data_IF_213274890820
#
_entry.id   IF_213274890820
#
_cell.length_a   1.000
_cell.length_b   1.000
_cell.length_c   1.000
_cell.angle_alpha   90.00
_cell.angle_beta   90.00
_cell.angle_gamma   90.00
#
_symmetry.space_group_name_H-M   'P 1'
#
loop_
_entity.id
_entity.type
_entity.pdbx_description
1 polymer ?
#
# COMPACT_ATOMS: atom_id res chain seq x y z
N UNK A 1 -18.39 -5.20 7.92
CA UNK A 1 -18.02 -4.22 9.60
C UNK A 1 -18.95 -3.27 10.20
N UNK A 2 -19.47 -4.66 11.16
CA UNK A 2 -20.55 -3.73 11.42
C UNK A 2 -20.11 -3.12 12.76
N UNK A 3 -20.58 -2.01 13.57
CA UNK A 3 -20.05 -0.96 14.77
C UNK A 3 -19.02 -0.16 15.30
N UNK A 4 -18.20 -0.33 14.16
CA UNK A 4 -16.38 -0.11 14.88
C UNK A 4 -16.76 1.32 15.40
N UNK A 5 -17.81 2.14 15.30
CA UNK A 5 -17.79 3.28 15.35
C UNK A 5 -18.51 3.70 17.09
N UNK A 6 -19.13 2.66 17.86
CA UNK A 6 -19.47 2.23 18.80
C UNK A 6 -18.03 2.22 20.17
N UNK A 7 -17.00 2.04 19.38
CA UNK A 7 -15.89 2.09 20.64
C UNK A 7 -15.88 0.43 20.62
N UNK A 8 -14.22 -0.06 20.94
CA UNK A 8 -13.71 -1.28 20.89
C UNK A 8 -14.81 -2.80 21.46
N UNK A 9 -15.36 -2.31 21.95
CA UNK A 9 -16.65 -3.35 23.14
C UNK A 9 -17.64 -3.58 21.97
N UNK A 10 -18.22 -2.94 20.86
CA UNK A 10 -19.04 -3.36 20.23
C UNK A 10 -17.91 -3.46 18.44
N UNK A 11 -16.63 -3.55 18.78
CA UNK A 11 -16.22 -3.71 17.31
C UNK A 11 -14.80 -3.78 17.15
N UNK A 12 -14.02 -4.42 16.31
CA UNK A 12 -12.50 -5.22 15.73
C UNK A 12 -12.16 -3.41 16.01
N UNK A 13 -10.79 -2.89 17.13
CA UNK A 13 -10.27 -2.01 16.72
C UNK A 13 -9.10 -1.63 16.07
N UNK A 14 -9.05 -0.55 15.57
CA UNK A 14 -8.07 -0.12 14.39
C UNK A 14 -7.19 -0.16 14.78
N UNK A 15 -6.21 -0.40 15.67
CA UNK A 15 -4.91 -1.02 16.58
C UNK A 15 -5.43 -2.85 15.55
N UNK A 16 -6.47 -3.88 15.71
CA UNK A 16 -6.25 -4.56 15.38
C UNK A 16 -5.91 -4.81 14.04
N UNK A 17 -6.05 -3.86 13.11
CA UNK A 17 -5.91 -3.91 12.16
C UNK A 17 -4.47 -3.73 11.52
N UNK A 18 -3.73 -3.37 12.05
CA UNK A 18 -2.75 -2.64 11.95
C UNK A 18 -1.85 -4.41 11.53
N UNK A 19 -1.18 -4.42 10.22
CA UNK A 19 -0.76 -5.40 9.65
C UNK A 19 0.44 -5.07 8.52
N UNK A 20 1.74 -5.55 9.04
CA UNK A 20 2.88 -5.79 7.86
C UNK A 20 2.83 -6.95 7.69
N UNK A 21 3.44 -7.45 6.37
CA UNK A 21 4.05 -8.42 5.91
C UNK A 21 5.11 -8.03 4.81
N UNK A 22 6.04 -9.10 4.38
CA UNK A 22 6.78 -8.75 3.45
C UNK A 22 7.11 -10.26 2.73
N UNK A 23 6.89 -10.22 1.05
CA UNK A 23 7.01 -11.33 0.70
C UNK A 23 8.18 -11.30 -0.34
N UNK A 24 8.80 -12.08 -1.04
CA UNK A 24 10.38 -12.55 -1.48
C UNK A 24 9.51 -13.10 -2.62
N UNK A 25 9.90 -11.83 -3.68
CA UNK A 25 9.06 -12.39 -5.29
C UNK A 25 10.49 -12.81 -5.43
N UNK A 26 10.93 -14.25 -6.29
CA UNK A 26 11.82 -14.46 -7.11
C UNK A 26 12.14 -14.13 -8.23
N UNK A 27 13.48 -12.91 -8.47
CA UNK A 27 14.03 -12.76 -9.76
C UNK A 27 14.27 -13.99 -10.55
N UNK A 28 14.03 -14.28 -11.22
CA UNK A 28 14.38 -15.55 -11.94
C UNK A 28 15.54 -15.25 -13.21
N UNK A 29 15.73 -13.70 -12.99
CA UNK A 29 17.16 -13.27 -13.66
C UNK A 29 18.18 -13.28 -13.04
N UNK A 30 18.27 -12.98 -11.82
CA UNK A 30 19.39 -13.28 -10.29
C UNK A 30 18.79 -14.08 -9.87
N UNK A 31 19.53 -14.86 -8.88
CA UNK A 31 19.09 -15.72 -8.10
C UNK A 31 18.79 -14.74 -6.39
N UNK A 32 18.76 -13.58 -6.79
CA UNK A 32 17.97 -12.44 -5.81
C UNK A 32 16.58 -12.41 -5.37
N UNK A 33 16.63 -12.22 -4.35
CA UNK A 33 14.74 -12.48 -3.87
C UNK A 33 14.72 -11.03 -3.69
N UNK A 34 13.59 -10.54 -4.46
CA UNK A 34 13.10 -8.76 -4.16
C UNK A 34 12.16 -8.75 -2.89
N UNK A 35 12.64 -8.20 -2.01
CA UNK A 35 11.39 -7.71 -0.92
C UNK A 35 10.42 -7.19 -1.49
N UNK A 36 9.00 -7.28 -1.26
CA UNK A 36 7.76 -6.27 -1.18
C UNK A 36 7.13 -5.93 -0.15
N UNK A 37 7.16 -5.02 0.73
CA UNK A 37 6.62 -4.57 1.83
C UNK A 37 5.02 -4.29 1.60
N UNK A 38 3.99 -5.44 2.18
CA UNK A 38 3.12 -4.52 2.42
C UNK A 38 2.51 -3.59 4.01
N UNK A 39 1.99 -2.65 4.37
CA UNK A 39 2.08 -2.11 5.74
C UNK A 39 0.27 -1.88 5.28
N UNK A 40 -0.88 -1.91 6.17
CA UNK A 40 -1.86 -1.44 7.06
C UNK A 40 -1.79 -0.86 8.18
N UNK A 41 -2.51 0.34 8.42
CA UNK A 41 -3.06 0.81 9.38
C UNK A 41 -4.50 1.25 8.95
N UNK A 42 -5.50 1.55 10.16
CA UNK A 42 -6.74 2.20 10.26
C UNK A 42 -6.84 3.28 11.21
N UNK A 43 -7.72 4.56 10.71
CA UNK A 43 -8.09 5.49 11.69
C UNK A 43 -9.37 5.50 11.27
N UNK A 44 -10.26 5.89 12.13
CA UNK A 44 -11.48 6.75 12.68
C UNK A 44 -11.40 8.28 12.23
N UNK A 45 -12.07 8.75 11.20
CA UNK A 45 -12.24 10.08 10.61
C UNK A 45 -13.93 10.60 11.39
N UNK A 46 -13.47 11.05 12.85
CA UNK A 46 -14.57 11.78 13.46
C UNK A 46 -15.14 12.94 12.70
N UNK A 47 -14.80 13.80 12.00
CA UNK A 47 -16.05 14.30 11.04
C UNK A 47 -16.65 14.14 10.46
N UNK A 48 -17.04 12.64 10.00
CA UNK A 48 -17.52 11.95 8.78
C UNK A 48 -17.94 10.94 9.49
N UNK A 49 -17.30 10.21 10.56
CA UNK A 49 -17.70 9.11 11.02
C UNK A 49 -17.46 7.53 10.49
N UNK A 50 -16.13 8.40 9.50
CA UNK A 50 -15.71 6.85 8.44
C UNK A 50 -14.45 6.34 8.80
N UNK A 51 -14.68 5.04 8.21
CA UNK A 51 -13.31 4.21 8.76
C UNK A 51 -12.41 4.45 7.37
N UNK A 52 -11.43 4.80 7.70
CA UNK A 52 -9.64 5.09 6.61
C UNK A 52 -8.98 4.07 6.95
N UNK A 53 -8.61 3.21 6.00
CA UNK A 53 -7.39 2.87 5.45
C UNK A 53 -6.15 3.20 4.91
N UNK A 54 -5.47 3.46 5.76
CA UNK A 54 -3.98 3.30 4.90
C UNK A 54 -3.29 2.54 4.62
N UNK A 55 -2.78 2.44 3.51
CA UNK A 55 -2.02 1.05 3.27
C UNK A 55 -0.28 2.19 2.49
N UNK A 56 0.87 0.64 2.78
CA UNK A 56 2.09 1.30 2.29
C UNK A 56 2.35 0.46 1.55
N UNK A 57 2.66 0.27 0.36
CA UNK A 57 3.87 -0.78 -0.34
C UNK A 57 4.85 -0.20 -0.78
N UNK A 58 6.12 -1.02 -0.56
CA UNK A 58 7.53 -0.98 -0.62
C UNK A 58 8.04 -1.86 -1.36
N UNK A 59 8.60 -1.44 -2.64
CA UNK A 59 9.54 -2.25 -3.70
C UNK A 59 10.92 -1.75 -3.25
N UNK A 60 11.78 -3.00 -2.47
CA UNK A 60 13.05 -2.10 -2.28
C UNK A 60 14.50 -3.20 -2.91
N UNK A 61 15.22 -2.43 -3.98
CA UNK A 61 16.15 -3.34 -4.02
C UNK A 61 17.66 -1.90 -4.22
N UNK A 62 18.84 -3.03 -4.63
CA UNK A 62 20.05 -2.68 -4.49
C UNK A 62 20.14 -1.43 -5.77
N UNK A 63 20.74 -0.49 -4.97
CA UNK A 63 20.97 0.48 -6.49
C UNK A 63 21.33 0.42 -8.06
N UNK A 64 22.21 -0.34 -7.44
CA UNK A 64 22.70 -1.18 -9.32
C UNK A 64 21.48 -2.05 -9.88
N UNK A 65 20.57 -2.73 -9.01
CA UNK A 65 19.60 -3.12 -9.59
C UNK A 65 18.08 -2.03 -9.76
N UNK A 66 18.15 -1.04 -9.54
CA UNK A 66 17.17 0.45 -9.66
C UNK A 66 16.27 0.42 -10.78
N UNK A 67 16.71 -0.64 -11.98
CA UNK A 67 15.83 -0.67 -13.14
C UNK A 67 15.00 -1.77 -13.23
N UNK A 68 14.70 -2.71 -11.84
CA UNK A 68 13.70 -3.46 -11.21
C UNK A 68 12.72 -2.76 -10.73
N UNK A 69 12.55 -1.42 -10.51
CA UNK A 69 11.79 -0.49 -10.07
C UNK A 69 11.09 -0.16 -11.35
N UNK A 70 11.48 0.05 -12.56
CA UNK A 70 10.85 0.87 -13.23
C UNK A 70 9.14 -0.71 -13.47
N UNK A 71 8.04 -0.04 -14.04
CA UNK A 71 6.90 -0.85 -14.15
C UNK A 71 7.08 -0.75 -16.27
N UNK A 72 6.57 -2.08 -15.95
CA UNK A 72 6.70 -2.22 -17.79
C UNK A 72 5.82 -2.00 -18.47
N UNK A 73 4.48 -1.55 -18.99
CA UNK A 73 3.42 -1.75 -19.41
C UNK A 73 3.42 -2.89 -20.71
N UNK A 74 4.33 -3.99 -21.29
CA UNK A 74 4.24 -5.11 -22.18
C UNK A 74 4.09 -5.95 -21.35
N UNK A 75 4.46 -6.30 -19.99
CA UNK A 75 4.25 -7.38 -19.16
C UNK A 75 3.30 -7.45 -19.16
N UNK A 76 2.10 -6.67 -18.60
CA UNK A 76 0.54 -6.34 -18.47
C UNK A 76 -0.31 -7.34 -19.77
N UNK A 77 0.70 -7.08 -21.01
CA UNK A 77 -0.16 -7.79 -21.97
C UNK A 77 -0.13 -9.21 -22.02
N UNK A 78 1.04 -9.54 -21.49
CA UNK A 78 1.00 -11.14 -20.97
C UNK A 78 0.60 -11.71 -20.43
N UNK A 79 -0.49 -12.87 -20.51
CA UNK A 79 -1.63 -13.57 -20.20
C UNK A 79 -0.22 -14.76 -19.48
N UNK A 80 0.67 -14.52 -18.90
CA UNK A 80 1.38 -15.98 -17.88
C UNK A 80 1.76 -15.18 -16.58
N UNK A 81 0.60 -15.78 -15.56
CA UNK A 81 0.33 -16.58 -13.99
C UNK A 81 1.96 -15.82 -13.47
N UNK A 82 2.34 -14.82 -13.62
CA UNK A 82 3.62 -14.52 -12.65
C UNK A 82 3.83 -13.14 -12.98
N UNK A 83 3.33 -12.17 -12.33
CA UNK A 83 3.30 -11.00 -12.13
C UNK A 83 4.32 -10.42 -11.32
N UNK A 84 5.14 -10.09 -11.30
CA UNK A 84 6.26 -10.06 -9.93
C UNK A 84 6.35 -8.71 -9.22
N UNK A 85 5.93 -7.48 -9.70
CA UNK A 85 5.37 -6.18 -9.36
C UNK A 85 3.83 -6.38 -8.71
N UNK A 86 3.64 -6.48 -7.35
CA UNK A 86 2.65 -6.42 -6.46
C UNK A 86 2.03 -5.06 -6.48
N UNK A 87 2.83 -3.96 -6.91
CA UNK A 87 1.95 -2.67 -6.94
C UNK A 87 0.80 -2.44 -7.40
N UNK A 88 -0.50 -1.95 -6.31
CA UNK A 88 -1.54 -1.69 -6.36
C UNK A 88 -2.19 -0.82 -6.10
N UNK A 89 -2.90 0.21 -7.08
CA UNK A 89 -3.37 1.49 -5.88
C UNK A 89 -5.04 0.79 -5.98
N UNK A 90 -5.62 0.67 -6.87
CA UNK A 90 -6.84 0.72 -6.90
C UNK A 90 -7.51 -0.39 -8.26
N UNK A 91 -8.44 -1.28 -9.02
CA UNK A 91 -9.03 -1.20 -10.13
C UNK A 91 -9.48 -0.39 -10.72
N UNK A 92 -9.34 0.47 -10.86
CA UNK A 92 -9.85 1.84 -11.67
C UNK A 92 -8.26 2.18 -12.51
N UNK A 93 -7.16 2.04 -12.27
CA UNK A 93 -6.18 2.52 -12.56
C UNK A 93 -5.41 1.06 -13.40
N UNK A 94 -5.24 1.21 -14.64
CA UNK A 94 -4.64 0.01 -15.29
C UNK A 94 -2.95 -0.24 -15.31
N UNK A 95 -2.25 -0.63 -15.48
CA UNK A 95 -0.98 -0.94 -15.33
C UNK A 95 -0.27 -0.02 -16.32
N UNK A 96 -0.72 0.19 -17.03
CA UNK A 96 -0.20 1.68 -18.19
C UNK A 96 -0.45 2.57 -17.66
N UNK A 97 -1.58 2.78 -16.87
CA UNK A 97 -1.42 4.04 -16.26
C UNK A 97 -0.87 3.83 -14.76
N UNK A 98 -0.45 3.13 -14.39
CA UNK A 98 0.28 2.84 -13.32
C UNK A 98 1.78 2.90 -13.67
N UNK A 99 2.04 2.51 -14.62
CA UNK A 99 3.48 2.57 -15.33
C UNK A 99 4.08 4.37 -15.83
N UNK A 100 2.52 4.69 -16.24
CA UNK A 100 2.58 6.23 -16.37
C UNK A 100 3.03 7.01 -15.02
N UNK A 101 2.68 6.47 -14.01
CA UNK A 101 2.81 7.42 -12.66
C UNK A 101 3.92 7.33 -12.31
N UNK A 102 4.35 6.36 -12.12
CA UNK A 102 5.69 5.42 -11.53
C UNK A 102 7.26 5.68 -12.12
N UNK A 103 6.97 5.27 -13.53
CA UNK A 103 8.48 5.82 -14.49
C UNK A 103 8.72 7.18 -14.27
N UNK A 104 7.75 7.99 -14.61
CA UNK A 104 8.51 9.52 -14.02
C UNK A 104 9.18 9.91 -12.83
N UNK A 105 8.55 9.27 -11.81
CA UNK A 105 9.05 9.65 -10.61
C UNK A 105 9.90 8.77 -10.13
N UNK A 106 10.66 8.03 -10.61
CA UNK A 106 11.88 7.09 -10.83
C UNK A 106 12.52 8.02 -11.63
N UNK A 107 12.31 8.54 -12.84
CA UNK A 107 13.31 9.12 -13.63
C UNK A 107 13.78 10.69 -13.26
N UNK A 108 12.54 11.48 -12.41
CA UNK A 108 12.59 12.45 -11.82
C UNK A 108 13.78 12.57 -10.56
N UNK A 109 13.81 11.59 -9.79
CA UNK A 109 14.61 10.82 -9.37
C UNK A 109 16.20 10.73 -9.60
N UNK A 110 16.15 9.67 -10.75
CA UNK A 110 17.31 9.87 -11.10
C UNK A 110 18.39 10.72 -11.40
N UNK A 111 17.37 12.46 -12.01
CA UNK A 111 18.10 13.77 -12.65
C UNK A 111 18.40 14.35 -11.47
N UNK A 112 17.85 14.08 -10.18
CA UNK A 112 18.08 14.95 -9.09
C UNK A 112 17.09 15.78 -8.95
N UNK A 113 16.01 16.34 -9.62
CA UNK A 113 14.90 17.04 -9.94
C UNK A 113 14.37 16.74 -9.03
N UNK A 114 13.87 18.49 -7.59
CA UNK A 114 12.88 17.65 -6.87
C UNK A 114 11.59 17.52 -7.32
N UNK A 115 11.22 15.94 -7.46
CA UNK A 115 10.10 15.43 -8.07
C UNK A 115 9.26 16.07 -6.99
N UNK A 116 8.35 16.81 -7.52
CA UNK A 116 6.82 17.09 -6.86
C UNK A 116 6.40 16.22 -6.69
N UNK A 117 5.93 15.77 -5.34
CA UNK A 117 5.27 14.39 -5.10
C UNK A 117 3.72 14.54 -4.21
N UNK A 118 3.38 14.66 -5.41
CA UNK A 118 2.09 15.46 -5.10
C UNK A 118 1.01 14.15 -4.82
N UNK A 119 -0.24 14.11 -3.86
CA UNK A 119 -1.15 13.61 -3.46
C UNK A 119 -2.16 13.45 -4.70
N UNK A 120 -2.32 11.97 -5.25
CA UNK A 120 -3.22 12.23 -6.74
C UNK A 120 -4.49 11.42 -6.09
N UNK A 121 -5.39 11.32 -6.30
CA UNK A 121 -7.07 11.17 -6.45
C UNK A 121 -7.49 10.01 -7.55
N UNK A 122 -7.87 9.06 -7.57
CA UNK A 122 -8.47 7.99 -8.49
C UNK A 122 -9.87 8.61 -8.51
N UNK A 123 -10.19 9.17 -9.60
CA UNK A 123 -12.05 9.87 -9.99
C UNK A 123 -12.99 8.92 -9.72
N UNK A 124 -12.98 7.48 -9.93
CA UNK A 124 -13.85 6.62 -9.66
C UNK A 124 -14.25 5.92 -8.41
N UNK A 125 -13.30 5.90 -7.63
CA UNK A 125 -13.63 5.33 -6.18
C UNK A 125 -12.63 6.22 -5.24
N UNK A 126 -12.43 7.65 -5.13
CA UNK A 126 -12.03 8.45 -4.24
C UNK A 126 -10.26 7.89 -4.02
N UNK A 127 -10.12 6.76 -4.15
CA UNK A 127 -8.79 6.50 -3.65
C UNK A 127 -7.59 7.85 -3.45
N UNK A 128 -7.60 8.27 -2.60
CA UNK A 128 -6.06 9.21 -2.78
C UNK A 128 -4.57 8.34 -2.15
N UNK A 129 -3.95 9.04 -3.37
CA UNK A 129 -2.43 7.45 -3.47
C UNK A 129 -1.20 8.68 -3.30
N UNK A 130 -0.23 8.45 -3.32
CA UNK A 130 1.16 9.29 -3.16
C UNK A 130 2.13 8.17 -3.52
N UNK A 131 2.72 8.44 -4.28
CA UNK A 131 4.16 7.82 -5.37
C UNK A 131 5.66 8.34 -4.60
N UNK A 132 6.09 7.60 -4.27
CA UNK A 132 7.48 8.45 -3.74
C UNK A 132 8.46 7.42 -4.20
N UNK A 133 10.31 7.64 -4.51
CA UNK A 133 11.27 6.98 -4.71
C UNK A 133 12.30 7.79 -3.97
N UNK A 134 12.77 6.74 -3.00
CA UNK A 134 13.90 7.64 -1.96
C UNK A 134 15.15 6.14 -1.92
N UNK A 135 16.14 6.68 -1.48
CA UNK A 135 17.24 6.25 -1.30
C UNK A 135 17.02 5.86 0.79
N UNK A 136 17.72 4.33 0.57
CA UNK A 136 17.99 4.37 2.33
C UNK A 136 19.14 3.38 2.43
N UNK A 137 20.24 4.19 3.07
CA UNK A 137 21.29 3.60 2.79
C UNK A 137 21.72 3.80 1.43
N UNK A 138 22.31 2.26 0.66
CA UNK A 138 22.96 2.04 -0.73
C UNK A 138 21.54 1.35 -1.33
N UNK A 139 20.73 1.02 -1.24
CA UNK A 139 19.48 0.60 -1.91
C UNK A 139 18.69 1.85 -2.23
N UNK A 140 17.73 1.36 -2.76
CA UNK A 140 16.38 2.27 -3.14
C UNK A 140 15.18 1.63 -3.00
N UNK A 141 13.79 2.44 -2.75
CA UNK A 141 13.29 2.25 -2.36
C UNK A 141 11.69 3.06 -3.40
N UNK A 142 10.80 1.98 -4.13
CA UNK A 142 9.91 2.68 -4.52
C UNK A 142 8.61 2.54 -3.42
N UNK A 143 7.55 3.63 -3.48
CA UNK A 143 6.89 3.52 -2.06
C UNK A 143 6.10 4.44 -2.61
N UNK A 144 4.24 3.47 -2.11
CA UNK A 144 3.10 3.92 -2.35
C UNK A 144 2.42 3.89 -1.51
N UNK A 145 2.21 5.13 -1.21
CA UNK A 145 1.28 5.36 0.11
C UNK A 145 -0.32 5.33 -0.02
N UNK A 146 -1.43 4.71 -0.15
CA UNK A 146 -2.63 5.32 -0.46
C UNK A 146 -3.54 5.28 0.79
N UNK A 147 -4.87 5.76 0.79
CA UNK A 147 -5.85 6.26 2.15
C UNK A 147 -7.10 5.80 1.20
N UNK A 148 -7.85 4.79 1.72
CA UNK A 148 -9.02 4.49 1.28
C UNK A 148 -10.03 4.61 2.39
N UNK A 149 -11.12 5.35 2.09
CA UNK A 149 -12.28 6.01 3.27
C UNK A 149 -13.57 4.64 2.54
N UNK A 150 -14.01 3.69 3.76
CA UNK A 150 -15.01 2.64 3.36
C UNK A 150 -15.65 3.30 4.15
N UNK A 151 -16.10 4.21 4.70
CA UNK A 151 -17.48 4.97 5.26
C UNK A 151 -17.73 4.82 6.47
N UNK A 152 -19.03 4.79 6.93
CA UNK A 152 -19.33 4.28 8.32
C UNK A 152 -19.81 2.97 8.70
N UNK A 153 -19.55 2.03 7.79
CA UNK A 153 -20.14 0.57 7.93
C UNK A 153 -21.60 0.41 8.90
N UNK A 154 -22.16 1.10 8.51
CA UNK A 154 -23.83 1.72 8.98
C UNK A 154 -24.44 0.85 8.46
N UNK A 155 -24.25 0.41 7.31
CA UNK A 155 -25.29 0.09 6.10
C UNK A 155 -24.08 -1.41 5.32
N UNK A 156 -24.89 -2.09 4.84
CA UNK A 156 -24.14 -3.49 4.24
C UNK A 156 -23.96 -2.64 2.50
N UNK A 157 -25.02 -1.59 2.36
CA UNK A 157 -25.20 -0.97 1.21
C UNK A 157 -24.63 1.04 1.21
N UNK A 158 -23.64 0.95 2.15
CA UNK A 158 -23.01 2.15 2.05
C UNK A 158 -22.29 1.82 0.76
N UNK A 159 -22.53 3.10 0.06
CA UNK A 159 -22.04 3.67 -0.85
C UNK A 159 -20.49 3.52 -1.16
N UNK A 160 -19.07 4.51 -0.52
CA UNK A 160 -18.02 4.02 -0.09
C UNK A 160 -17.89 2.67 0.46
N UNK A 161 -18.38 1.95 0.94
CA UNK A 161 -17.50 0.26 1.33
C UNK A 161 -18.64 -0.31 -0.09
N UNK A 162 -19.13 0.40 -1.13
CA UNK A 162 -19.79 -0.63 -2.22
C UNK A 162 -18.90 -0.81 -3.45
N UNK A 163 -18.32 0.77 -3.24
CA UNK A 163 -16.82 0.74 -4.35
C UNK A 163 -15.90 -0.48 -4.02
N UNK A 164 -15.73 -0.65 -2.90
CA UNK A 164 -14.56 -1.38 -2.99
C UNK A 164 -14.68 -3.29 -3.46
N UNK A 165 -16.43 -3.50 -3.07
CA UNK A 165 -16.81 -4.92 -3.42
C UNK A 165 -16.85 -5.62 -4.74
N UNK A 166 -16.86 -6.81 -4.69
CA UNK A 166 -16.59 -7.28 -5.84
C UNK A 166 -17.92 -6.72 -6.75
N UNK A 167 -18.82 -6.89 -6.39
CA UNK A 167 -20.30 -6.88 -7.47
C UNK A 167 -19.88 -5.55 -8.21
N UNK A 168 -19.25 -4.55 -7.30
CA UNK A 168 -19.41 -3.06 -8.15
C UNK A 168 -18.39 -2.81 -9.13
N UNK A 169 -17.07 -3.66 -8.70
CA UNK A 169 -16.17 -3.67 -9.56
C UNK A 169 -16.09 -4.20 -11.24
N UNK A 170 -17.58 -5.36 -11.14
CA UNK A 170 -17.54 -5.59 -12.86
C UNK A 170 -18.83 -4.65 -13.16
N UNK A 171 -19.40 -3.71 -12.30
CA UNK A 171 -20.20 -2.27 -13.29
C UNK A 171 -19.56 -1.25 -13.22
N UNK A 172 -18.07 -1.36 -12.86
CA UNK A 172 -17.55 0.18 -13.22
C UNK A 172 -16.51 -0.25 -13.78
N UNK A 173 -16.53 -0.91 -15.08
CA UNK A 173 -15.24 -0.98 -15.77
C UNK A 173 -15.14 0.35 -16.81
N UNK A 174 -14.37 1.26 -15.80
CA UNK A 174 -14.16 2.38 -16.24
C UNK A 174 -12.65 2.91 -16.58
N UNK A 175 -11.43 3.21 -17.10
CA UNK A 175 -10.46 3.60 -16.28
C UNK A 175 -10.54 5.31 -15.90
N UNK A 176 -10.14 5.57 -14.70
CA UNK A 176 -10.48 6.42 -14.11
C UNK A 176 -9.54 7.86 -14.46
N UNK A 177 -10.28 8.78 -14.37
CA UNK A 177 -9.27 10.32 -14.67
C UNK A 177 -8.54 10.20 -13.31
N UNK A 178 -7.44 11.16 -12.81
CA UNK A 178 -6.33 10.97 -11.75
C UNK A 178 -6.35 12.50 -12.20
N UNK A 179 -7.57 12.40 -10.43
CA UNK A 179 -6.65 14.06 -10.20
C UNK A 179 -5.70 14.95 -9.43
N UNK A 180 -4.77 15.48 -9.39
CA UNK A 180 -3.75 16.03 -8.29
C UNK A 180 -4.44 16.99 -7.52
N UNK A 181 -4.19 16.44 -6.31
CA UNK A 181 -5.21 16.84 -5.10
C UNK A 181 -4.44 17.64 -4.17
N UNK A 182 -4.28 18.96 -4.21
CA UNK A 182 -3.24 19.61 -3.63
C UNK A 182 -3.83 20.30 -2.36
N UNK A 183 -5.15 20.24 -2.47
CA UNK A 183 -6.42 20.64 -1.49
C UNK A 183 -7.51 19.91 -0.96
N UNK A 184 -7.79 18.73 -1.46
CA UNK A 184 -8.98 18.18 -1.24
C UNK A 184 -8.62 16.45 -1.10
N UNK A 185 -7.62 16.02 -0.39
CA UNK A 185 -7.44 14.53 0.21
C UNK A 185 -8.25 13.91 0.98
N UNK A 186 -9.54 14.60 1.38
CA UNK A 186 -10.18 14.49 2.76
C UNK A 186 -9.62 13.27 3.27
N UNK A 187 -9.48 11.74 2.72
CA UNK A 187 -9.40 10.74 3.33
C UNK A 187 -7.90 10.72 4.19
N UNK A 188 -6.81 11.07 3.26
CA UNK A 188 -5.45 11.40 3.95
C UNK A 188 -5.44 12.48 4.87
N UNK A 189 -6.23 13.71 4.59
CA UNK A 189 -6.19 14.72 5.46
C UNK A 189 -6.69 14.20 6.91
N UNK A 190 -7.86 13.41 6.98
CA UNK A 190 -8.20 12.94 7.93
C UNK A 190 -7.50 11.83 9.05
N UNK A 191 -7.21 10.95 7.89
CA UNK A 191 -6.05 9.90 8.86
C UNK A 191 -5.44 10.32 9.26
N UNK A 192 -4.21 11.35 8.60
CA UNK A 192 -2.96 12.18 9.04
C UNK A 192 -3.11 12.50 10.26
N UNK A 193 -4.52 13.40 10.54
CA UNK A 193 -4.49 14.29 11.61
C UNK A 193 -5.04 13.25 12.77
N UNK A 194 -5.63 12.30 12.63
CA UNK A 194 -5.98 11.44 13.46
C UNK A 194 -5.48 10.37 14.36
N UNK A 195 -4.10 10.31 13.20
CA UNK A 195 -2.78 9.17 13.18
C UNK A 195 -1.68 9.79 14.46
N UNK A 196 -1.34 9.02 15.60
CA UNK A 196 -0.54 8.85 16.20
C UNK A 196 1.18 9.33 15.91
N UNK A 197 0.67 8.39 14.63
CA UNK A 197 1.97 7.78 13.70
C UNK A 197 2.20 8.43 12.43
N UNK A 198 2.80 9.54 11.94
CA UNK A 198 3.20 10.37 10.80
C UNK A 198 3.63 9.27 9.81
N UNK A 199 3.31 9.45 8.28
CA UNK A 199 3.59 9.14 7.17
C UNK A 199 5.37 8.36 7.30
N UNK A 200 5.65 9.47 7.43
CA UNK A 200 7.45 9.21 7.61
C UNK A 200 8.22 8.39 8.57
N UNK A 201 6.99 8.15 10.01
CA UNK A 201 7.75 7.16 11.33
C UNK A 201 6.88 5.65 10.29
N UNK A 202 5.39 5.44 9.73
CA UNK A 202 5.61 4.48 9.23
C UNK A 202 6.86 4.05 8.65
N UNK A 203 6.92 4.78 7.13
CA UNK A 203 7.93 4.68 5.89
C UNK A 203 9.28 4.06 6.80
N UNK A 204 9.98 4.65 7.85
CA UNK A 204 11.44 4.54 8.26
C UNK A 204 11.01 3.35 8.89
N UNK A 205 10.04 2.79 10.01
CA UNK A 205 10.12 2.13 10.18
C UNK A 205 9.59 0.40 9.52
N UNK A 206 8.95 0.72 8.66
CA UNK A 206 9.21 -0.21 7.16
C UNK A 206 10.07 -0.98 6.84
N UNK A 207 11.17 0.34 6.22
CA UNK A 207 12.27 0.49 5.39
C UNK A 207 13.22 -0.77 6.87
N UNK A 208 13.23 0.06 7.84
CA UNK A 208 14.71 -0.78 9.03
C UNK A 208 14.00 -2.36 8.85
N UNK A 209 12.47 -2.73 8.52
CA UNK A 209 12.46 -4.04 8.41
C UNK A 209 13.52 -4.80 7.40
N UNK A 210 13.12 -4.37 6.02
CA UNK A 210 14.01 -4.47 4.98
C UNK A 210 15.41 -4.87 4.75
N UNK A 211 16.04 -3.59 5.72
CA UNK A 211 17.67 -3.46 5.97
C UNK A 211 17.84 -4.83 6.39
N UNK A 212 19.30 -5.36 5.99
CA UNK A 212 19.43 -6.16 6.20
C UNK A 212 18.63 -7.68 6.61
N UNK A 213 18.22 -7.61 5.95
CA UNK A 213 16.53 -8.75 6.10
C UNK A 213 16.36 -8.79 7.51
N UNK A 214 16.18 -7.96 8.55
CA UNK A 214 16.10 -8.05 10.31
C UNK A 214 14.17 -8.25 10.29
N UNK A 215 13.62 -8.27 9.11
CA UNK A 215 12.20 -9.40 9.20
C UNK A 215 12.14 -10.26 9.75
N UNK A 216 13.14 -11.04 8.77
CA UNK A 216 13.67 -12.89 9.26
C UNK A 216 13.59 -13.04 10.83
N UNK A 217 14.11 -12.06 11.62
CA UNK A 217 14.50 -12.62 13.03
C UNK A 217 13.28 -11.52 13.96
N UNK A 218 12.82 -10.70 13.40
CA UNK A 218 11.53 -10.15 14.45
C UNK A 218 10.08 -10.45 14.07
N UNK A 219 10.24 -10.99 12.37
CA UNK A 219 8.71 -11.60 12.21
C UNK A 219 8.05 -12.74 12.09
N UNK A 220 6.69 -12.84 12.16
CA UNK A 220 6.29 -14.05 11.88
C UNK A 220 6.65 -15.01 10.40
N UNK A 221 7.54 -15.95 10.66
CA UNK A 221 7.03 -16.75 9.05
C UNK A 221 5.81 -17.53 8.63
N UNK A 222 5.17 -17.21 7.74
CA UNK A 222 4.19 -18.37 7.19
C UNK A 222 4.64 -19.27 6.31
N UNK A 223 4.55 -20.56 6.40
CA UNK A 223 4.87 -21.41 5.19
C UNK A 223 3.95 -21.24 4.26
N UNK A 224 3.60 -20.60 3.27
CA UNK A 224 2.67 -21.07 2.28
C UNK A 224 3.25 -21.79 0.83
N UNK A 225 2.49 -22.97 0.31
CA UNK A 225 2.56 -23.75 -0.55
C UNK A 225 3.72 -23.32 -1.89
N UNK A 226 3.56 -22.18 -2.22
CA UNK A 226 4.94 -21.67 -2.91
C UNK A 226 5.41 -20.09 -2.99
N UNK A 227 4.90 -19.64 -1.85
CA UNK A 227 5.56 -18.36 -1.48
C UNK A 227 5.52 -18.40 0.02
N UNK A 228 7.61 -17.81 0.26
CA UNK A 228 7.48 -17.34 2.25
C UNK A 228 7.22 -16.00 2.07
N UNK A 229 6.57 -15.46 3.05
CA UNK A 229 5.88 -14.75 3.40
C UNK A 229 6.35 -14.58 5.10
N UNK A 230 6.66 -13.41 5.31
CA UNK A 230 6.67 -12.86 6.40
C UNK A 230 5.65 -11.77 6.77
N UNK A 231 5.20 -12.11 8.17
CA UNK A 231 4.35 -11.20 8.82
C UNK A 231 4.25 -10.87 10.90
N UNK A 232 4.01 -9.80 10.76
CA UNK A 232 3.87 -8.80 12.21
C UNK A 232 2.07 -8.19 12.09
N UNK A 233 1.18 -8.81 12.79
CA UNK A 233 0.11 -8.43 13.56
C UNK A 233 0.40 -8.01 14.47
N UNK A 234 -0.65 -6.47 15.15
CA UNK A 234 -0.27 -6.23 16.66
C UNK A 234 -2.30 -6.80 17.42
N UNK A 235 -2.53 -7.61 16.62
CA UNK A 235 -3.97 -8.11 17.42
C UNK A 235 -3.98 -9.95 17.52
N UNK A 236 -2.82 -10.10 17.48
CA UNK A 236 -2.65 -11.74 17.23
C UNK A 236 -2.21 -11.91 18.94
N UNK A 237 -3.10 -13.04 19.44
CA UNK A 237 -2.53 -13.27 21.25
C UNK A 237 -1.22 -13.74 20.69
N UNK A 238 -0.05 -13.42 21.76
CA UNK A 238 1.25 -13.70 21.54
C UNK A 238 1.11 -15.51 22.53
N UNK A 239 1.34 -16.72 21.85
CA UNK A 239 1.77 -17.85 21.80
C UNK A 239 2.85 -18.17 21.81
N UNK A 240 4.40 -17.85 21.68
CA UNK A 240 5.53 -18.66 21.13
C UNK A 240 5.91 -19.85 22.69
N UNK A 241 5.68 -20.83 22.46
CA UNK A 241 6.49 -21.73 23.72
C UNK A 241 7.93 -21.46 23.39
N UNK A 242 8.29 -21.02 24.74
CA UNK A 242 9.42 -21.22 25.16
C UNK A 242 10.36 -22.46 25.10
#
# INVERSE_FOLDING_TARGET
MKRFYHGTQYGISTDALSYTQIRLHPDKSSNTQRPFLFSLDAQICDEHLSLIIRTQQILFVPNHKRYLLYCNPDIARRKHKEDPVGLFICDHISDEKLANLVNPTIRAYRTGEEAASPTYTCGLCNTNFHIETLEHDTDLALVITKWIDLGSGMSPDDPKWARYSSHYRIMRHGEATIHTSDEQAGARICFENASNRSLECLRSCNLEYLKGERYKEIMYQALGSEVHFWHLAKGARQNRPV
#
